data_IF_743719824939
#
_entry.id   IF_743719824939
#
_cell.length_a   1.000
_cell.length_b   1.000
_cell.length_c   1.000
_cell.angle_alpha   90.00
_cell.angle_beta   90.00
_cell.angle_gamma   90.00
#
_symmetry.space_group_name_H-M   'P 1'
#
loop_
_entity.id
_entity.type
_entity.pdbx_description
1 polymer ?
#
# COMPACT_ATOMS: atom_id res chain seq x y z
N UNK A 1 -11.01 21.55 58.90
CA UNK A 1 -10.24 21.67 57.25
C UNK A 1 -11.04 20.45 56.32
N UNK A 2 -11.87 21.10 55.63
CA UNK A 2 -12.11 19.95 54.44
C UNK A 2 -11.49 19.60 53.34
N UNK A 3 -10.89 18.80 52.87
CA UNK A 3 -9.71 18.69 52.12
C UNK A 3 -10.72 17.77 51.19
N UNK A 4 -10.88 18.51 49.65
CA UNK A 4 -11.34 18.40 48.37
C UNK A 4 -10.21 17.98 47.64
N UNK A 5 -10.37 16.91 47.88
CA UNK A 5 -9.89 15.56 46.72
C UNK A 5 -10.70 15.71 45.17
N UNK A 6 -9.93 16.61 44.55
CA UNK A 6 -10.58 16.69 42.62
C UNK A 6 -10.11 15.33 42.56
N UNK A 7 -11.36 14.67 42.04
CA UNK A 7 -10.68 13.56 41.66
C UNK A 7 -10.68 13.88 40.18
N UNK A 8 -9.53 13.58 39.32
CA UNK A 8 -9.03 13.58 37.67
C UNK A 8 -9.63 12.45 37.38
N UNK A 9 -10.61 12.71 36.88
CA UNK A 9 -10.79 11.49 35.91
C UNK A 9 -9.81 11.43 34.43
N UNK A 10 -8.57 10.58 34.44
CA UNK A 10 -7.91 10.53 33.20
C UNK A 10 -9.39 9.46 32.06
N UNK A 11 -10.00 10.39 31.37
CA UNK A 11 -10.39 9.48 30.65
C UNK A 11 -9.08 8.69 29.40
N UNK A 12 -8.53 7.53 29.50
CA UNK A 12 -7.92 7.10 28.66
C UNK A 12 -8.56 6.85 27.53
N UNK A 13 -8.10 7.57 26.39
CA UNK A 13 -8.97 7.79 25.29
C UNK A 13 -8.09 6.44 24.61
N UNK A 14 -8.75 5.98 23.95
CA UNK A 14 -8.06 4.62 23.23
C UNK A 14 -7.87 4.94 22.13
N UNK A 15 -6.43 5.34 22.24
CA UNK A 15 -5.73 5.56 20.81
C UNK A 15 -5.95 4.74 19.76
N UNK A 16 -6.48 4.74 18.56
CA UNK A 16 -6.52 3.90 18.08
C UNK A 16 -5.62 3.94 16.41
N UNK A 17 -4.68 2.99 15.94
CA UNK A 17 -3.41 3.09 14.69
C UNK A 17 -4.34 4.01 13.63
N UNK A 18 -5.72 4.39 13.33
CA UNK A 18 -6.32 5.31 12.60
C UNK A 18 -6.48 6.89 13.22
N UNK A 19 -6.18 6.83 15.11
CA UNK A 19 -6.09 8.14 15.19
C UNK A 19 -4.75 8.75 14.96
N UNK A 20 -3.39 8.39 14.70
CA UNK A 20 -2.47 9.06 13.94
C UNK A 20 -2.77 10.16 13.09
N UNK A 21 -1.37 11.12 13.20
CA UNK A 21 -1.92 12.10 11.85
C UNK A 21 -1.71 11.32 10.72
N UNK A 22 -1.90 12.01 9.32
CA UNK A 22 -1.82 11.22 7.92
C UNK A 22 -0.42 11.27 7.96
N UNK A 23 0.39 12.10 8.24
CA UNK A 23 1.96 12.17 7.85
C UNK A 23 2.98 10.66 8.55
N UNK A 24 2.20 10.77 9.58
CA UNK A 24 2.69 9.44 10.57
C UNK A 24 2.16 8.10 10.05
N UNK A 25 1.28 7.94 9.34
CA UNK A 25 0.51 6.43 8.57
C UNK A 25 0.68 6.79 7.38
N UNK A 26 1.81 7.71 6.49
CA UNK A 26 2.25 7.68 5.56
C UNK A 26 3.69 7.22 5.69
N UNK A 27 4.49 7.74 6.81
CA UNK A 27 5.84 7.29 7.00
C UNK A 27 5.85 5.76 7.38
N UNK A 28 4.60 5.16 7.62
CA UNK A 28 4.52 3.66 8.59
C UNK A 28 4.38 3.11 7.33
N UNK A 29 3.20 3.40 6.83
CA UNK A 29 2.82 2.42 5.03
C UNK A 29 4.02 2.30 4.19
N UNK A 30 4.75 3.76 4.15
CA UNK A 30 5.88 3.49 3.04
C UNK A 30 7.19 2.78 3.49
N UNK A 31 6.87 2.32 4.90
CA UNK A 31 7.62 0.94 5.09
C UNK A 31 7.49 -0.68 4.78
N UNK A 32 5.84 -0.37 4.46
CA UNK A 32 5.21 -1.61 4.43
C UNK A 32 5.70 -2.38 2.83
N UNK A 33 5.93 -3.50 2.96
CA UNK A 33 5.99 -4.31 1.54
C UNK A 33 4.39 -4.46 1.00
N UNK A 34 4.38 -4.78 -0.22
CA UNK A 34 2.92 -4.43 -1.31
C UNK A 34 1.75 -5.32 -0.39
N UNK A 35 2.38 -6.83 -0.28
CA UNK A 35 1.63 -7.72 0.82
C UNK A 35 0.72 -7.49 2.01
N UNK A 36 1.72 -6.43 2.78
CA UNK A 36 0.98 -5.95 4.58
C UNK A 36 0.23 -5.14 4.15
N UNK A 37 0.68 -3.64 3.11
CA UNK A 37 -0.11 -3.21 2.40
C UNK A 37 -1.42 -3.11 2.36
N UNK A 38 -1.51 -4.62 1.80
CA UNK A 38 -2.76 -4.41 0.59
C UNK A 38 -3.74 -5.59 2.14
N UNK A 39 -2.90 -6.31 2.60
CA UNK A 39 -3.66 -6.33 3.93
C UNK A 39 -3.79 -5.31 4.67
N UNK A 40 -3.39 -4.27 5.44
CA UNK A 40 -3.52 -3.35 6.23
C UNK A 40 -4.93 -2.82 5.37
N UNK A 41 -5.10 -2.23 3.67
CA UNK A 41 -6.08 -1.63 3.13
C UNK A 41 -7.29 -2.34 3.09
N UNK A 42 -6.85 -3.50 3.47
CA UNK A 42 -8.16 -4.36 3.00
C UNK A 42 -9.21 -4.48 4.77
N UNK A 43 -8.61 -4.34 5.79
CA UNK A 43 -9.24 -3.78 7.23
C UNK A 43 -10.68 -3.46 7.17
N UNK A 44 -10.48 -2.07 6.75
CA UNK A 44 -11.31 -1.19 6.95
C UNK A 44 -11.11 0.05 5.79
N UNK A 45 -12.12 0.57 5.34
CA UNK A 45 -12.66 1.61 4.68
C UNK A 45 -11.43 2.54 4.03
N UNK A 46 -11.32 3.35 5.90
CA UNK A 46 -10.54 4.23 5.27
C UNK A 46 -9.37 3.94 5.14
N UNK A 47 -8.23 2.71 5.36
CA UNK A 47 -7.24 2.34 5.04
C UNK A 47 -7.13 2.15 3.67
N UNK A 48 -8.09 1.24 3.01
CA UNK A 48 -8.69 1.56 1.71
C UNK A 48 -7.98 2.69 0.94
N UNK A 49 -9.22 3.61 0.99
CA UNK A 49 -8.96 5.39 0.79
C UNK A 49 -7.30 5.88 0.98
N UNK A 50 -6.10 5.57 1.71
CA UNK A 50 -5.23 5.99 2.09
C UNK A 50 -4.15 5.71 1.71
N UNK A 51 -4.14 4.18 1.83
CA UNK A 51 -3.11 3.35 1.80
C UNK A 51 -2.27 3.42 0.42
N UNK A 52 -1.76 4.08 -0.54
CA UNK A 52 -0.96 3.61 -1.41
C UNK A 52 -0.43 2.16 -1.56
N UNK A 53 -0.73 1.35 -2.86
CA UNK A 53 0.01 -0.16 -3.19
C UNK A 53 1.25 0.08 -4.16
N UNK A 54 1.05 1.23 -5.00
CA UNK A 54 2.12 1.26 -5.92
C UNK A 54 3.40 1.42 -5.49
N UNK A 55 4.42 1.15 -6.07
CA UNK A 55 6.25 1.35 -5.72
C UNK A 55 6.45 0.52 -4.62
N UNK A 56 5.67 -0.47 -3.81
CA UNK A 56 5.80 -0.64 -2.74
C UNK A 56 6.73 -2.53 -3.44
N UNK A 57 7.68 -3.04 -2.62
CA UNK A 57 8.78 -4.53 -2.67
C UNK A 57 7.49 -4.87 -2.66
N UNK A 58 7.40 -6.17 -3.21
CA UNK A 58 6.44 -7.40 -3.75
C UNK A 58 7.66 -8.46 -3.67
N UNK A 59 6.93 -9.54 -3.39
CA UNK A 59 7.46 -10.97 -3.69
C UNK A 59 7.56 -11.60 -5.13
N UNK A 60 8.33 -12.05 -5.54
CA UNK A 60 7.91 -12.84 -6.72
C UNK A 60 6.95 -13.63 -7.49
N UNK A 61 6.58 -14.32 -6.00
CA UNK A 61 4.95 -14.80 -6.32
C UNK A 61 4.11 -13.82 -6.20
N UNK A 62 3.56 -13.24 -5.67
CA UNK A 62 2.69 -12.06 -6.13
C UNK A 62 2.69 -11.06 -6.94
N UNK A 63 4.16 -10.95 -7.98
CA UNK A 63 4.20 -10.46 -9.25
C UNK A 63 3.60 -11.56 -10.29
N UNK A 64 3.96 -12.83 -9.76
CA UNK A 64 3.19 -13.71 -10.73
C UNK A 64 1.64 -13.91 -11.26
N UNK A 65 1.25 -14.17 -9.69
CA UNK A 65 -0.30 -13.57 -9.41
C UNK A 65 -0.91 -12.37 -10.14
N UNK A 66 -0.40 -11.20 -9.86
CA UNK A 66 -0.46 -10.36 -10.57
C UNK A 66 -0.45 -10.30 -12.03
N UNK A 67 0.26 -10.85 -12.93
CA UNK A 67 0.83 -10.95 -13.83
C UNK A 67 -0.34 -11.63 -14.98
N UNK A 68 -0.52 -13.01 -13.70
CA UNK A 68 -2.13 -13.60 -14.11
C UNK A 68 -3.49 -12.99 -14.17
N UNK A 69 -3.16 -12.35 -13.35
CA UNK A 69 -4.74 -11.39 -13.63
C UNK A 69 -5.84 -11.93 -12.78
N UNK A 70 -5.02 -12.81 -11.38
CA UNK A 70 -5.96 -13.36 -10.74
C UNK A 70 -6.57 -12.16 -10.12
N UNK A 71 -7.73 -12.11 -10.24
CA UNK A 71 -8.93 -10.85 -9.81
C UNK A 71 -8.86 -10.48 -8.27
N UNK A 72 -8.43 -11.54 -7.21
CA UNK A 72 -7.88 -11.03 -5.75
C UNK A 72 -7.48 -9.93 -5.38
N UNK A 73 -6.24 -9.27 -6.17
CA UNK A 73 -5.48 -8.87 -5.77
C UNK A 73 -5.99 -6.79 -6.49
N UNK A 74 -7.28 -6.73 -5.61
CA UNK A 74 -7.72 -5.19 -5.66
C UNK A 74 -7.86 -4.37 -6.96
N UNK A 75 -8.56 -5.09 -7.74
CA UNK A 75 -8.70 -4.66 -9.16
C UNK A 75 -8.88 -3.75 -9.57
N UNK A 76 -9.39 -2.71 -8.95
CA UNK A 76 -9.91 -1.41 -9.25
C UNK A 76 -8.60 -0.30 -9.33
N UNK A 77 -8.01 -0.91 -8.11
CA UNK A 77 -7.22 0.52 -7.70
C UNK A 77 -5.99 0.07 -8.85
N UNK A 78 -5.50 -0.78 -9.33
CA UNK A 78 -4.64 -1.72 -9.89
C UNK A 78 -4.60 -1.79 -11.05
N UNK A 79 -5.49 -1.44 -11.88
CA UNK A 79 -6.16 -1.76 -13.11
C UNK A 79 -5.25 -1.28 -14.29
N UNK A 80 -4.75 -0.07 -13.82
CA UNK A 80 -3.75 0.68 -14.47
C UNK A 80 -2.20 0.42 -13.70
N UNK A 81 -1.78 -0.60 -13.78
CA UNK A 81 -0.39 -1.20 -13.37
C UNK A 81 0.11 -2.06 -13.81
N UNK A 82 1.23 -2.19 -13.71
CA UNK A 82 1.86 -3.60 -14.27
C UNK A 82 3.03 -4.06 -13.11
N UNK A 83 3.01 -5.50 -13.14
CA UNK A 83 4.35 -5.70 -12.68
C UNK A 83 5.77 -5.82 -12.73
N UNK A 84 6.71 -4.78 -12.54
CA UNK A 84 8.32 -4.81 -12.94
C UNK A 84 8.84 -5.69 -12.22
N UNK A 85 9.71 -6.91 -13.31
CA UNK A 85 10.15 -7.76 -12.41
C UNK A 85 11.73 -7.21 -12.31
N UNK A 86 12.38 -6.12 -12.69
CA UNK A 86 13.54 -5.22 -12.58
C UNK A 86 13.54 -4.79 -11.14
N UNK A 87 12.46 -4.03 -10.80
CA UNK A 87 12.37 -3.38 -9.38
C UNK A 87 11.68 -4.05 -8.28
N UNK A 88 10.66 -5.64 -8.33
CA UNK A 88 10.27 -6.47 -7.84
C UNK A 88 9.24 -5.53 -7.07
N UNK A 89 8.73 -4.44 -8.40
CA UNK A 89 7.55 -3.80 -7.41
C UNK A 89 6.21 -3.78 -8.73
N UNK A 90 4.96 -3.46 -7.78
CA UNK A 90 3.46 -3.23 -8.81
C UNK A 90 3.74 -1.32 -9.31
N UNK A 91 3.72 -1.52 -10.39
CA UNK A 91 4.18 0.66 -11.04
C UNK A 91 2.91 0.60 -11.62
N UNK A 92 2.05 2.09 -11.90
CA UNK A 92 1.63 2.39 -12.91
C UNK A 92 1.94 2.41 -13.98
N UNK A 93 0.77 1.95 -14.87
CA UNK A 93 1.03 1.99 -16.50
C UNK A 93 1.63 3.42 -17.15
N UNK A 94 1.13 4.50 -16.25
CA UNK A 94 1.11 5.76 -17.35
C UNK A 94 2.64 5.79 -16.46
N UNK A 95 3.53 5.63 -15.77
CA UNK A 95 4.89 5.77 -16.09
C UNK A 95 5.31 5.44 -17.26
N UNK A 96 6.07 6.81 -18.42
CA UNK A 96 6.57 6.28 -19.39
C UNK A 96 7.94 5.85 -19.09
N UNK A 97 8.39 4.38 -19.22
CA UNK A 97 9.19 3.44 -19.05
C UNK A 97 8.86 2.74 -18.44
N UNK A 98 8.62 1.35 -19.70
CA UNK A 98 10.02 0.69 -20.18
C UNK A 98 8.85 0.39 -21.79
N UNK A 99 8.95 0.99 -22.70
CA UNK A 99 8.04 0.45 -23.89
C UNK A 99 9.38 -0.83 -23.63
N UNK A 100 9.19 -2.15 -23.95
CA UNK A 100 9.93 -3.09 -24.70
C UNK A 100 9.09 -2.76 -26.13
N UNK A 101 10.17 -1.53 -26.77
CA UNK A 101 10.30 -2.20 -28.06
C UNK A 101 11.57 -3.56 -27.57
N UNK A 102 10.87 -4.63 -28.19
CA UNK A 102 11.84 -5.50 -28.26
C UNK A 102 11.98 -4.87 -30.21
N UNK A 103 13.14 -3.79 -30.00
CA UNK A 103 13.96 -4.26 -31.40
C UNK A 103 13.48 -5.58 -31.58
N UNK A 104 12.92 -6.02 -32.41
CA UNK A 104 12.96 -7.67 -33.16
C UNK A 104 13.98 -6.94 -34.03
N UNK A 105 15.43 -7.57 -34.18
CA UNK A 105 16.38 -7.40 -34.70
C UNK A 105 15.56 -8.22 -35.73
N UNK A 106 15.05 -7.39 -36.80
CA UNK A 106 14.90 -7.82 -38.63
C UNK A 106 16.23 -7.93 -38.75
N UNK A 107 17.07 -9.43 -38.31
CA UNK A 107 18.18 -9.87 -39.17
C UNK A 107 17.86 -9.42 -40.45
N UNK A 108 18.87 -8.86 -41.40
CA UNK A 108 18.81 -9.19 -42.84
C UNK A 108 19.29 -10.18 -43.28
#
# INVERSE_FOLDING_TARGET
MTVSTSNMSFQTTLSTFQNLPGELLNQITDNLDFEAALQLSQTNRYFYSIIELSNKPASADTLAKFEDRNTELDGPRLANHFACRMCYCIKPSTTKAWKWTVEFGEDG
#
